data_IF_619378159701
#
_entry.id   IF_619378159701
#
_cell.length_a   1.000
_cell.length_b   1.000
_cell.length_c   1.000
_cell.angle_alpha   90.00
_cell.angle_beta   90.00
_cell.angle_gamma   90.00
#
_symmetry.space_group_name_H-M   'P 1'
#
loop_
_entity.id
_entity.type
_entity.pdbx_description
1 polymer ?
#
# COMPACT_ATOMS: atom_id res chain seq x y z
N UNK A 1 38.24 -9.36 -15.39
CA UNK A 1 37.40 -8.90 -14.38
C UNK A 1 36.08 -8.59 -14.53
N UNK A 2 35.40 -9.21 -13.79
CA UNK A 2 33.69 -9.24 -14.00
C UNK A 2 33.54 -8.03 -13.27
N UNK A 3 32.62 -7.14 -14.49
CA UNK A 3 32.34 -6.00 -14.38
C UNK A 3 31.43 -5.81 -12.73
N UNK A 4 32.20 -5.29 -11.98
CA UNK A 4 31.87 -4.87 -10.39
C UNK A 4 30.63 -4.27 -10.26
N UNK A 5 30.33 -3.60 -11.28
CA UNK A 5 28.36 -2.63 -11.55
C UNK A 5 27.83 -4.05 -11.81
N UNK A 6 27.99 -5.20 -12.42
CA UNK A 6 27.07 -6.36 -12.50
C UNK A 6 26.43 -6.24 -11.58
N UNK A 7 27.79 -6.86 -10.68
CA UNK A 7 27.41 -7.72 -9.44
C UNK A 7 26.91 -7.07 -8.77
N UNK A 8 26.96 -5.64 -7.99
CA UNK A 8 26.84 -4.88 -7.41
C UNK A 8 24.81 -4.77 -7.89
N UNK A 9 24.54 -4.75 -8.98
CA UNK A 9 23.37 -4.65 -9.59
C UNK A 9 22.23 -6.09 -8.90
N UNK A 10 22.77 -6.84 -8.90
CA UNK A 10 22.04 -8.15 -8.93
C UNK A 10 22.20 -8.17 -8.07
N UNK A 11 22.96 -8.09 -6.65
CA UNK A 11 22.93 -8.14 -5.02
C UNK A 11 22.27 -7.17 -4.55
N UNK A 12 22.25 -5.67 -5.06
CA UNK A 12 21.26 -4.66 -4.51
C UNK A 12 19.79 -4.78 -4.31
N UNK A 13 19.53 -5.21 -2.99
CA UNK A 13 17.71 -5.38 -3.16
C UNK A 13 16.75 -4.28 -3.31
N UNK A 14 17.59 -2.90 -3.18
CA UNK A 14 16.73 -2.06 -2.98
C UNK A 14 16.64 -0.99 -3.72
N UNK A 15 16.88 -1.32 -5.07
CA UNK A 15 17.33 -0.23 -6.31
C UNK A 15 16.29 0.90 -6.19
N UNK A 16 16.50 1.87 -6.04
CA UNK A 16 15.34 3.15 -5.95
C UNK A 16 14.44 3.23 -4.37
N UNK A 17 14.86 2.33 -2.88
CA UNK A 17 14.45 2.73 -1.82
C UNK A 17 15.68 3.07 -0.98
N UNK A 18 15.26 3.88 0.19
CA UNK A 18 16.38 4.28 0.73
C UNK A 18 17.12 2.88 1.81
N UNK A 19 16.02 2.49 2.05
CA UNK A 19 16.29 0.92 2.92
C UNK A 19 15.67 -0.12 2.53
N UNK A 20 16.00 -1.23 2.99
CA UNK A 20 15.26 -2.72 2.82
C UNK A 20 13.90 -2.45 3.42
N UNK A 21 13.49 -1.90 4.42
CA UNK A 21 12.28 -1.92 5.57
C UNK A 21 11.16 -1.06 4.37
N UNK A 22 11.76 -0.27 3.75
CA UNK A 22 10.81 1.11 2.98
C UNK A 22 10.65 -0.24 1.30
N UNK A 23 11.87 -0.40 0.50
CA UNK A 23 11.20 -1.56 -0.04
C UNK A 23 10.31 -2.76 0.27
N UNK A 24 10.14 -3.44 1.14
CA UNK A 24 9.83 -4.43 1.86
C UNK A 24 8.21 -4.00 2.21
N UNK A 25 8.08 -2.67 2.82
CA UNK A 25 6.78 -2.13 2.86
C UNK A 25 6.09 -1.69 1.74
N UNK A 26 6.51 -1.09 0.75
CA UNK A 26 6.35 -0.38 -0.21
C UNK A 26 5.75 -2.09 -1.23
N UNK A 27 6.38 -2.95 -1.24
CA UNK A 27 6.38 -4.02 -2.30
C UNK A 27 4.77 -4.66 -1.41
N UNK A 28 4.80 -5.33 -0.14
CA UNK A 28 3.68 -5.74 0.55
C UNK A 28 2.61 -4.42 0.34
N UNK A 29 2.71 -2.69 0.15
CA UNK A 29 1.90 -2.26 0.67
C UNK A 29 1.09 -2.14 -1.09
N UNK A 30 2.05 -2.71 -2.25
CA UNK A 30 0.88 -3.00 -3.67
C UNK A 30 0.71 -4.34 -3.71
N UNK A 31 1.37 -5.18 -2.84
CA UNK A 31 0.40 -6.40 -3.63
C UNK A 31 -1.30 -6.30 -2.82
N UNK A 32 -1.50 -6.13 -1.08
CA UNK A 32 -2.65 -5.55 -0.87
C UNK A 32 -3.44 -4.64 -1.48
N UNK A 33 -3.02 -3.93 -1.94
CA UNK A 33 -3.35 -3.00 -2.98
C UNK A 33 -4.13 -3.67 -4.56
N UNK A 34 -3.35 -4.79 -4.84
CA UNK A 34 -3.80 -5.29 -6.04
C UNK A 34 -4.37 -6.31 -6.15
N UNK A 35 -4.25 -7.35 -4.69
CA UNK A 35 -5.94 -7.78 -3.93
C UNK A 35 -6.77 -7.79 -3.77
N UNK A 36 -7.12 -6.22 -3.58
CA UNK A 36 -8.22 -5.31 -3.67
C UNK A 36 -8.92 -4.88 -4.93
N UNK A 37 -7.87 -4.00 -5.76
CA UNK A 37 -8.69 -4.24 -6.89
C UNK A 37 -9.03 -5.49 -7.69
N UNK A 38 -8.10 -6.79 -7.80
CA UNK A 38 -8.64 -7.89 -8.15
C UNK A 38 -10.09 -8.49 -7.78
N UNK A 39 -10.39 -8.12 -6.34
CA UNK A 39 -11.03 -8.21 -5.46
C UNK A 39 -11.01 -9.66 -4.74
N UNK A 40 -9.69 -10.14 -5.30
CA UNK A 40 -9.22 -11.65 -4.50
C UNK A 40 -8.66 -11.52 -3.39
N UNK A 41 -8.99 -9.75 -2.27
CA UNK A 41 -9.24 -10.10 -1.08
C UNK A 41 -11.01 -10.74 -0.58
N UNK A 42 -11.82 -11.06 -1.41
CA UNK A 42 -12.88 -11.85 -1.04
C UNK A 42 -12.87 -12.85 -1.15
N UNK A 43 -11.67 -13.74 -1.75
CA UNK A 43 -11.29 -15.01 -1.75
C UNK A 43 -10.35 -15.62 -0.65
N UNK A 44 -9.76 -14.70 -0.12
CA UNK A 44 -8.80 -14.83 1.62
C UNK A 44 -9.71 -13.87 2.64
N UNK A 45 -10.41 -14.81 3.28
CA UNK A 45 -11.27 -14.70 4.63
C UNK A 45 -10.65 -13.51 5.35
N UNK A 46 -10.27 -12.39 4.75
CA UNK A 46 -9.77 -11.35 5.73
C UNK A 46 -10.56 -9.77 5.89
N UNK A 47 -11.55 -10.19 5.46
CA UNK A 47 -13.08 -9.55 6.06
C UNK A 47 -14.03 -9.34 4.50
N UNK A 48 -14.98 -10.06 5.20
CA UNK A 48 -16.91 -9.41 4.33
C UNK A 48 -17.30 -8.15 4.06
N UNK A 49 -16.33 -7.13 4.94
CA UNK A 49 -16.95 -5.75 5.20
C UNK A 49 -15.86 -5.07 5.13
N UNK A 50 -16.22 -3.79 4.54
CA UNK A 50 -15.55 -2.45 3.89
C UNK A 50 -14.50 -1.90 4.90
N UNK A 51 -14.87 -2.45 6.19
CA UNK A 51 -13.84 -1.96 7.35
C UNK A 51 -13.07 -2.70 7.46
N UNK A 52 -12.51 -3.58 7.11
CA UNK A 52 -11.76 -4.88 6.90
C UNK A 52 -10.86 -4.71 5.91
N UNK A 53 -11.06 -4.43 4.80
CA UNK A 53 -10.43 -4.16 3.82
C UNK A 53 -9.64 -2.73 4.49
N UNK A 54 -10.50 -1.71 4.69
CA UNK A 54 -9.75 -0.61 5.32
C UNK A 54 -8.64 -0.72 6.45
N UNK A 55 -9.26 -1.64 7.08
CA UNK A 55 -7.52 -1.92 8.39
C UNK A 55 -6.51 -2.71 8.01
N UNK A 56 -6.88 -3.56 6.84
CA UNK A 56 -5.71 -4.44 6.04
C UNK A 56 -4.77 -2.84 5.31
N UNK A 57 -5.65 -1.99 4.65
CA UNK A 57 -4.73 -0.89 3.88
C UNK A 57 -4.16 -0.23 5.22
N UNK A 58 -4.55 -0.12 6.20
CA UNK A 58 -3.85 0.92 7.21
C UNK A 58 -3.03 0.65 7.67
N UNK A 59 -2.98 -1.33 7.70
CA UNK A 59 -1.65 -1.66 8.33
C UNK A 59 -0.83 -2.05 7.83
N UNK A 60 -0.94 -2.58 6.19
CA UNK A 60 0.15 -2.43 5.28
C UNK A 60 0.75 -1.22 4.42
N UNK A 61 0.17 -0.09 4.84
CA UNK A 61 1.04 0.93 5.05
C UNK A 61 1.42 1.90 6.04
N UNK A 62 1.03 1.54 7.52
CA UNK A 62 1.55 1.91 8.94
C UNK A 62 0.95 3.23 8.63
N UNK A 63 -0.47 3.29 8.12
CA UNK A 63 -1.35 4.80 8.49
C UNK A 63 -1.61 4.48 9.68
N UNK A 64 -2.23 5.34 10.45
CA UNK A 64 -3.09 5.15 12.08
C UNK A 64 -4.62 4.24 11.76
N UNK A 65 -4.63 4.08 13.12
CA UNK A 65 -6.24 3.36 12.88
C UNK A 65 -7.32 4.20 12.49
N UNK A 66 -8.34 4.29 11.29
CA UNK A 66 -8.96 5.71 11.16
C UNK A 66 -8.42 6.64 9.94
N UNK A 67 -7.57 6.40 9.68
CA UNK A 67 -6.49 7.14 9.01
C UNK A 67 -7.20 7.00 7.81
N UNK A 68 -7.95 6.18 7.01
CA UNK A 68 -8.54 6.16 5.76
C UNK A 68 -10.40 6.83 5.78
N UNK A 69 -10.75 6.34 7.48
CA UNK A 69 -12.12 6.86 7.37
C UNK A 69 -11.86 8.12 7.38
N UNK A 70 -10.99 9.19 7.92
CA UNK A 70 -10.72 10.68 8.00
C UNK A 70 -10.33 11.11 6.90
N UNK A 71 -10.12 10.49 5.88
CA UNK A 71 -9.61 10.84 4.14
C UNK A 71 -10.70 10.82 4.05
N UNK A 72 -11.30 9.90 4.04
CA UNK A 72 -12.85 9.43 3.01
C UNK A 72 -13.33 10.85 3.63
N UNK A 73 -13.60 11.04 4.84
CA UNK A 73 -14.39 12.28 5.11
C UNK A 73 -14.22 13.41 5.01
N UNK A 74 -13.13 13.48 4.76
CA UNK A 74 -12.06 15.23 4.15
C UNK A 74 -12.28 14.83 2.25
N UNK A 75 -12.19 13.76 1.61
CA UNK A 75 -12.67 14.20 0.51
C UNK A 75 -14.57 14.41 -0.05
N UNK A 76 -15.10 13.47 0.99
CA UNK A 76 -16.79 13.86 0.38
C UNK A 76 -16.87 15.44 1.18
N UNK A 77 -16.03 16.00 2.46
CA UNK A 77 -16.42 17.25 2.50
C UNK A 77 -15.92 18.44 1.50
N UNK A 78 -14.78 17.95 0.50
CA UNK A 78 -14.23 18.99 -0.67
C UNK A 78 -15.28 18.76 -1.99
N UNK A 79 -15.92 17.49 -2.13
CA UNK A 79 -17.23 17.20 -3.44
C UNK A 79 -18.09 18.16 -3.10
N UNK A 80 -18.39 18.01 -1.81
CA UNK A 80 -19.84 18.83 -1.53
C UNK A 80 -19.74 20.32 -1.55
N UNK A 81 -18.31 21.04 -1.62
CA UNK A 81 -18.23 22.41 -1.71
C UNK A 81 -17.51 22.34 -3.20
N UNK A 82 -17.52 21.81 -3.96
CA UNK A 82 -17.43 21.43 -5.84
C UNK A 82 -18.77 21.41 -6.26
N UNK A 83 -20.11 21.36 -5.36
CA UNK A 83 -20.88 21.50 -6.23
C UNK A 83 -21.74 22.91 -6.13
N UNK A 84 -21.62 23.87 -5.19
CA UNK A 84 -21.53 25.38 -4.97
C UNK A 84 -21.12 26.10 -6.09
#
# INVERSE_FOLDING_TARGET
MIDHGKLKQLIRPVRGFKTLKTAYATIKGFEVMRALRKDQAFSVNIARDMRGKARLVERAFNVGPGALADAVRFISQQLELQDE
#
